data_IF_393345982673
#
_entry.id   IF_393345982673
#
_cell.length_a   1.000
_cell.length_b   1.000
_cell.length_c   1.000
_cell.angle_alpha   90.00
_cell.angle_beta   90.00
_cell.angle_gamma   90.00
#
_symmetry.space_group_name_H-M   'P 1'
#
loop_
_entity.id
_entity.type
_entity.pdbx_description
1 polymer ?
#
# COMPACT_ATOMS: atom_id res chain seq x y z
N UNK A 1 -71.89 -1.62 20.39
CA UNK A 1 -71.39 -2.86 20.95
C UNK A 1 -70.13 -2.73 20.88
N UNK A 2 -68.97 -1.91 21.85
CA UNK A 2 -68.54 -2.58 23.23
C UNK A 2 -67.94 -3.89 22.66
N UNK A 3 -66.93 -4.46 23.27
CA UNK A 3 -66.25 -4.81 24.23
C UNK A 3 -64.63 -5.43 23.77
N UNK A 4 -64.16 -4.51 24.12
CA UNK A 4 -62.40 -5.13 25.14
C UNK A 4 -61.66 -6.15 24.56
N UNK A 5 -60.41 -6.70 25.27
CA UNK A 5 -59.17 -5.99 25.70
C UNK A 5 -57.90 -6.71 25.78
N UNK A 6 -57.12 -6.25 26.05
CA UNK A 6 -56.03 -7.13 26.72
C UNK A 6 -54.71 -8.15 25.87
N UNK A 7 -53.66 -7.53 25.88
CA UNK A 7 -52.31 -7.65 26.81
C UNK A 7 -51.71 -9.04 26.68
N UNK A 8 -50.66 -9.02 26.26
CA UNK A 8 -49.44 -9.66 27.25
C UNK A 8 -47.82 -9.80 26.21
N UNK A 9 -47.28 -9.50 27.45
CA UNK A 9 -45.68 -9.53 26.86
C UNK A 9 -44.48 -9.76 26.57
N UNK A 10 -43.09 -10.12 25.64
CA UNK A 10 -42.46 -10.49 25.67
C UNK A 10 -41.09 -10.21 25.14
N UNK A 11 -40.50 -9.83 26.34
CA UNK A 11 -38.62 -10.31 26.45
C UNK A 11 -38.12 -9.36 25.62
N UNK A 12 -37.48 -8.32 26.09
CA UNK A 12 -36.26 -7.55 25.12
C UNK A 12 -35.25 -9.21 25.04
N UNK A 13 -34.30 -8.78 24.16
CA UNK A 13 -32.86 -9.67 23.87
C UNK A 13 -32.10 -8.80 23.32
N UNK A 14 -31.53 -6.93 24.27
CA UNK A 14 -30.50 -6.74 24.09
C UNK A 14 -29.56 -7.59 23.89
N UNK A 15 -28.78 -7.77 22.30
CA UNK A 15 -27.24 -8.38 21.40
C UNK A 15 -26.86 -6.83 21.85
N UNK A 16 -25.93 -6.52 22.50
CA UNK A 16 -24.95 -5.50 22.77
C UNK A 16 -23.90 -5.53 21.57
N UNK A 17 -23.78 -3.88 20.82
CA UNK A 17 -22.28 -3.98 20.17
C UNK A 17 -21.08 -4.22 20.29
N UNK A 18 -19.85 -5.32 19.97
CA UNK A 18 -18.47 -5.01 20.52
C UNK A 18 -17.77 -3.73 21.25
N UNK A 19 -17.73 -4.02 22.47
CA UNK A 19 -16.79 -2.86 22.67
C UNK A 19 -15.71 -2.33 22.08
N UNK A 20 -15.57 -1.38 21.27
CA UNK A 20 -14.12 -0.72 21.03
C UNK A 20 -13.41 -0.16 22.56
N UNK A 21 -12.01 -1.59 22.33
CA UNK A 21 -10.71 -1.38 23.03
C UNK A 21 -9.84 -1.04 22.57
N UNK A 22 -9.57 0.10 22.26
CA UNK A 22 -8.21 0.92 21.92
C UNK A 22 -7.38 0.55 23.12
N UNK A 23 -6.26 0.25 23.35
CA UNK A 23 -5.23 0.41 24.19
C UNK A 23 -4.61 2.26 24.04
N UNK A 24 -5.47 2.81 24.97
CA UNK A 24 -4.61 4.52 24.97
C UNK A 24 -3.32 4.27 25.54
N UNK A 25 -2.12 5.34 25.15
CA UNK A 25 -0.42 5.46 25.45
C UNK A 25 -0.46 5.82 27.15
N UNK A 26 0.78 5.76 27.82
CA UNK A 26 0.88 6.14 28.78
C UNK A 26 1.48 7.83 28.68
N UNK A 27 1.35 8.68 29.68
CA UNK A 27 2.10 9.95 29.31
C UNK A 27 2.85 10.06 30.35
N UNK A 28 3.97 10.81 30.53
CA UNK A 28 4.24 11.71 31.52
C UNK A 28 5.60 11.57 30.74
N UNK A 29 6.62 12.56 29.97
CA UNK A 29 7.03 13.86 30.69
C UNK A 29 8.07 13.60 31.72
N UNK A 30 9.79 13.13 31.37
CA UNK A 30 10.83 13.57 32.03
C UNK A 30 11.40 15.04 30.72
N UNK A 31 11.51 16.03 31.06
CA UNK A 31 12.21 17.27 30.88
C UNK A 31 13.20 17.62 30.86
N UNK A 32 14.00 18.05 30.03
CA UNK A 32 15.39 18.91 29.57
C UNK A 32 16.84 18.59 29.99
N UNK A 33 17.78 18.96 29.21
CA UNK A 33 18.63 19.59 29.02
C UNK A 33 19.86 19.74 28.51
N UNK A 34 20.11 20.70 27.43
CA UNK A 34 21.13 20.81 26.36
C UNK A 34 22.51 20.28 26.89
N UNK A 35 23.07 20.53 25.91
CA UNK A 35 24.72 20.70 25.11
C UNK A 35 25.52 19.58 25.80
N UNK A 36 25.99 19.17 24.38
CA UNK A 36 27.17 19.40 23.51
C UNK A 36 28.29 18.24 22.83
N UNK A 37 28.25 18.91 21.59
CA UNK A 37 29.00 17.90 20.76
C UNK A 37 30.40 16.95 21.19
N UNK A 38 30.04 15.54 20.83
CA UNK A 38 31.09 14.66 20.16
C UNK A 38 30.84 13.88 19.44
N UNK A 39 31.36 14.11 17.99
CA UNK A 39 31.33 12.73 17.20
C UNK A 39 32.49 11.45 17.74
N UNK A 40 31.79 10.02 17.33
CA UNK A 40 32.36 8.97 17.31
C UNK A 40 31.36 8.33 16.31
N UNK A 41 31.56 8.22 15.17
CA UNK A 41 31.95 7.59 14.09
C UNK A 41 32.01 6.10 14.28
N UNK A 42 31.05 5.10 14.46
CA UNK A 42 30.71 4.11 13.97
C UNK A 42 30.15 3.82 12.62
N UNK A 43 30.45 4.37 11.70
CA UNK A 43 29.90 3.48 10.39
C UNK A 43 29.21 2.64 10.00
N UNK A 44 28.04 2.43 9.85
CA UNK A 44 27.02 1.07 9.61
C UNK A 44 28.07 0.34 8.34
N UNK A 45 28.89 -0.66 9.19
CA UNK A 45 29.54 -2.18 8.40
C UNK A 45 28.51 -2.13 7.22
N UNK A 46 29.75 -1.95 6.02
CA UNK A 46 29.38 -2.38 4.67
C UNK A 46 29.25 -4.82 4.75
N UNK A 47 27.71 -4.55 5.12
CA UNK A 47 26.89 -5.68 5.16
C UNK A 47 26.48 -5.82 4.40
N UNK A 48 27.01 -5.99 2.93
CA UNK A 48 26.12 -6.63 2.03
C UNK A 48 24.62 -7.24 1.81
N UNK A 49 23.67 -6.61 1.82
CA UNK A 49 22.61 -6.79 2.19
C UNK A 49 22.08 -7.62 1.37
N UNK A 50 21.42 -8.81 1.75
CA UNK A 50 21.42 -10.59 0.91
C UNK A 50 20.72 -10.12 -0.95
N UNK A 51 20.64 -10.55 -2.28
CA UNK A 51 20.32 -9.48 -2.85
C UNK A 51 19.14 -10.36 -2.88
N UNK A 52 18.45 -9.22 -3.55
CA UNK A 52 16.70 -9.38 -3.78
C UNK A 52 16.59 -11.17 -4.64
N UNK A 53 15.71 -12.00 -3.80
CA UNK A 53 15.04 -12.74 -4.17
C UNK A 53 13.78 -13.49 -4.88
N UNK A 54 13.50 -14.15 -5.77
CA UNK A 54 12.63 -14.49 -6.15
C UNK A 54 11.59 -14.73 -5.19
N UNK A 55 10.41 -14.43 -4.87
CA UNK A 55 9.34 -15.19 -3.99
C UNK A 55 8.54 -16.63 -4.38
N UNK A 56 8.53 -16.67 -5.48
CA UNK A 56 8.11 -18.10 -6.41
C UNK A 56 9.16 -19.33 -6.32
N UNK A 57 10.72 -19.07 -6.79
CA UNK A 57 11.48 -19.89 -7.42
C UNK A 57 13.15 -19.83 -6.58
N UNK A 58 12.82 -18.67 -5.36
CA UNK A 58 14.00 -18.01 -4.62
C UNK A 58 15.10 -18.01 -5.38
N UNK A 59 15.29 -17.75 -6.82
CA UNK A 59 16.58 -17.45 -7.57
C UNK A 59 17.31 -15.87 -7.18
N UNK A 60 18.16 -15.84 -7.00
CA UNK A 60 18.80 -14.37 -6.87
C UNK A 60 18.60 -13.63 -7.98
N UNK A 61 18.17 -12.38 -8.22
CA UNK A 61 18.63 -11.25 -8.85
C UNK A 61 20.39 -11.30 -10.13
N UNK A 62 19.91 -11.63 -10.99
CA UNK A 62 21.10 -11.40 -12.12
C UNK A 62 21.15 -10.99 -12.87
N UNK A 63 22.61 -10.32 -14.24
CA UNK A 63 22.38 -9.77 -15.05
C UNK A 63 21.19 -10.44 -15.90
N UNK A 64 21.07 -11.58 -16.44
CA UNK A 64 20.36 -12.34 -17.00
C UNK A 64 18.72 -11.78 -16.73
N UNK A 65 18.40 -12.07 -15.37
CA UNK A 65 17.11 -11.98 -15.12
C UNK A 65 16.97 -10.97 -14.17
N UNK A 66 16.86 -9.54 -14.32
CA UNK A 66 16.36 -8.78 -13.59
C UNK A 66 15.02 -8.79 -12.76
N UNK A 67 14.83 -8.67 -11.58
CA UNK A 67 13.46 -9.13 -10.83
C UNK A 67 13.09 -7.98 -10.59
N UNK A 68 11.47 -8.54 -11.17
CA UNK A 68 10.85 -7.09 -11.53
C UNK A 68 9.66 -6.98 -10.33
N UNK A 69 9.36 -6.26 -9.24
CA UNK A 69 8.46 -6.09 -8.66
C UNK A 69 6.85 -5.68 -8.92
N UNK A 70 6.41 -6.66 -7.91
CA UNK A 70 5.21 -6.54 -8.30
C UNK A 70 3.95 -5.50 -8.59
N UNK A 71 3.69 -4.84 -9.94
CA UNK A 71 3.59 -3.83 -10.12
C UNK A 71 1.94 -2.92 -9.36
N UNK A 72 1.48 -3.98 -8.40
CA UNK A 72 0.57 -3.79 -7.76
C UNK A 72 0.81 -3.00 -5.77
N UNK A 73 1.72 -3.56 -5.20
CA UNK A 73 2.29 -3.77 -4.33
C UNK A 73 3.63 -2.81 -4.00
N UNK A 74 3.94 -3.57 -4.98
CA UNK A 74 5.68 -2.82 -5.36
C UNK A 74 6.47 -3.59 -3.77
N UNK A 75 5.96 -4.71 -2.86
CA UNK A 75 6.60 -4.80 -2.01
C UNK A 75 7.78 -6.62 -2.34
N UNK A 76 7.05 -6.97 -3.24
CA UNK A 76 7.27 -8.65 -4.12
C UNK A 76 8.15 -8.67 -4.89
N UNK A 77 9.52 -9.28 -5.54
CA UNK A 77 10.12 -9.10 -6.71
C UNK A 77 9.90 -10.59 -6.95
N UNK A 78 9.86 -10.76 -8.62
CA UNK A 78 9.54 -11.81 -9.68
C UNK A 78 10.57 -11.66 -10.76
N UNK A 79 11.12 -12.49 -11.24
CA UNK A 79 11.95 -12.68 -12.06
C UNK A 79 11.52 -12.93 -13.60
N UNK A 80 10.46 -13.44 -13.24
CA UNK A 80 9.07 -13.34 -14.61
C UNK A 80 7.66 -13.64 -14.32
N UNK A 81 6.99 -13.21 -15.07
CA UNK A 81 5.48 -13.32 -14.86
C UNK A 81 4.98 -14.58 -14.69
N UNK A 82 5.46 -15.43 -15.33
CA UNK A 82 4.92 -17.08 -14.88
C UNK A 82 5.38 -17.56 -12.86
N UNK A 83 6.32 -16.97 -12.61
CA UNK A 83 6.96 -17.05 -11.54
C UNK A 83 5.40 -15.98 -10.73
N UNK A 84 5.02 -15.15 -10.80
CA UNK A 84 3.60 -13.91 -10.30
C UNK A 84 2.77 -14.64 -10.47
N UNK A 85 2.35 -15.36 -11.29
CA UNK A 85 1.02 -16.14 -11.59
C UNK A 85 1.30 -17.38 -10.67
N UNK A 86 2.54 -18.33 -10.57
CA UNK A 86 2.03 -19.24 -9.44
C UNK A 86 2.30 -18.68 -8.13
N UNK A 87 2.61 -17.83 -7.58
CA UNK A 87 2.82 -17.17 -6.42
C UNK A 87 1.68 -16.66 -6.19
N UNK A 88 0.96 -16.11 -7.34
CA UNK A 88 -0.54 -15.55 -7.06
C UNK A 88 -1.57 -15.95 -5.92
N UNK A 89 -1.66 -17.47 -5.68
CA UNK A 89 -2.72 -17.50 -4.89
C UNK A 89 -2.55 -17.63 -3.66
N UNK A 90 -1.01 -17.71 -3.48
CA UNK A 90 -0.87 -17.35 -1.63
C UNK A 90 -0.96 -15.93 -1.65
N UNK A 91 -0.02 -14.83 -2.60
CA UNK A 91 0.37 -13.57 -2.28
C UNK A 91 -0.90 -12.71 -2.78
N UNK A 92 -2.27 -13.24 -3.24
CA UNK A 92 -3.38 -12.17 -3.39
C UNK A 92 -3.28 -11.46 -2.35
N UNK A 93 -4.10 -11.72 -0.81
CA UNK A 93 -4.12 -11.13 0.54
C UNK A 93 -3.46 -9.92 0.80
N UNK A 94 -2.23 -10.41 0.80
CA UNK A 94 -0.94 -9.81 1.15
C UNK A 94 -0.86 -8.91 0.28
N UNK A 95 -0.90 -9.11 -0.81
CA UNK A 95 -0.84 -7.82 -2.29
C UNK A 95 -2.18 -6.90 -1.74
N UNK A 96 -2.85 -6.98 -1.71
CA UNK A 96 -4.17 -5.73 -1.79
C UNK A 96 -3.53 -4.95 -0.43
N UNK A 97 -3.29 -5.63 0.52
CA UNK A 97 -3.16 -5.25 1.76
C UNK A 97 -1.50 -3.82 1.57
N UNK A 98 -0.32 -4.67 1.11
CA UNK A 98 0.49 -4.08 0.76
C UNK A 98 0.44 -2.80 -0.48
N UNK A 99 -0.64 -3.10 -1.48
CA UNK A 99 -0.77 -2.02 -2.35
C UNK A 99 -1.84 -0.87 -1.66
N UNK A 100 -2.37 -1.14 -0.51
CA UNK A 100 -2.96 0.23 -0.24
C UNK A 100 -1.74 0.60 0.27
N UNK A 101 -1.14 -0.12 1.31
CA UNK A 101 -0.01 1.03 1.70
C UNK A 101 1.01 1.88 0.98
N UNK A 102 1.64 0.80 -0.09
CA UNK A 102 2.34 1.47 -1.23
C UNK A 102 1.22 2.62 -1.84
N UNK A 103 0.27 2.54 -1.93
CA UNK A 103 -0.56 3.94 -2.27
C UNK A 103 -0.80 5.50 -1.40
N UNK A 104 -0.62 4.70 0.04
CA UNK A 104 -0.77 5.70 0.91
C UNK A 104 1.28 6.60 1.04
N UNK A 105 1.50 5.53 1.31
CA UNK A 105 3.29 5.95 1.08
C UNK A 105 3.91 6.72 -0.06
N UNK A 106 3.07 6.28 -1.21
CA UNK A 106 3.70 7.09 -2.65
C UNK A 106 2.83 8.28 -2.86
N UNK A 107 1.86 8.84 -2.32
CA UNK A 107 0.81 10.16 -1.75
C UNK A 107 2.39 11.19 -0.71
N UNK A 108 2.84 10.59 -0.08
CA UNK A 108 3.57 11.06 0.48
C UNK A 108 4.93 11.45 0.35
N UNK A 109 5.24 10.68 -1.61
CA UNK A 109 6.37 10.80 -2.30
C UNK A 109 5.97 11.96 -3.14
N UNK A 110 7.18 13.20 -3.17
CA UNK A 110 6.49 14.09 -3.83
C UNK A 110 6.67 13.64 -5.22
N UNK A 111 5.58 14.04 -6.61
CA UNK A 111 5.42 13.06 -7.21
C UNK A 111 6.30 12.69 -8.32
N UNK A 112 7.04 11.48 -8.80
CA UNK A 112 7.46 11.81 -9.89
C UNK A 112 7.22 12.78 -11.14
N UNK A 113 8.23 13.15 -11.88
CA UNK A 113 7.96 14.47 -13.14
C UNK A 113 6.72 13.66 -13.70
N UNK A 114 5.90 14.58 -14.30
CA UNK A 114 5.03 14.33 -15.31
C UNK A 114 5.59 13.43 -16.23
N UNK A 115 5.37 12.25 -16.35
CA UNK A 115 5.88 11.22 -17.59
C UNK A 115 5.36 12.23 -18.69
N UNK A 116 6.41 12.96 -19.51
CA UNK A 116 6.05 13.77 -20.24
C UNK A 116 5.35 12.79 -21.78
N UNK A 117 4.28 13.35 -22.35
CA UNK A 117 3.51 12.80 -23.36
C UNK A 117 4.67 12.94 -24.38
N UNK A 118 5.11 11.69 -24.58
CA UNK A 118 5.57 11.45 -26.13
C UNK A 118 4.82 11.91 -26.92
N UNK A 119 5.20 13.50 -27.60
CA UNK A 119 4.91 13.82 -28.76
C UNK A 119 5.24 13.05 -30.12
N UNK A 120 3.65 12.09 -30.12
CA UNK A 120 4.06 11.15 -31.12
C UNK A 120 3.27 12.46 -32.34
N UNK A 121 3.89 12.38 -33.37
CA UNK A 121 3.71 13.45 -34.39
C UNK A 121 2.24 12.64 -35.55
N UNK A 122 1.17 13.36 -35.57
CA UNK A 122 0.71 13.35 -36.73
C UNK A 122 0.07 11.85 -37.19
N UNK A 123 -1.21 11.13 -36.87
CA UNK A 123 -1.88 11.25 -38.26
C UNK A 123 -4.23 11.22 -37.81
N UNK A 124 -4.96 11.65 -38.26
CA UNK A 124 -6.27 11.44 -37.64
C UNK A 124 -6.97 12.49 -37.98
N UNK A 125 -6.80 13.22 -39.38
CA UNK A 125 -7.70 14.68 -39.35
C UNK A 125 -8.96 15.04 -38.27
N UNK A 126 -9.17 16.12 -37.95
CA UNK A 126 -10.38 16.78 -37.28
C UNK A 126 -10.17 18.10 -37.16
N UNK A 127 -9.91 19.06 -38.57
CA UNK A 127 -9.74 20.34 -38.48
C UNK A 127 -10.72 20.88 -40.27
N UNK A 128 -11.52 19.90 -40.13
CA UNK A 128 -12.96 20.92 -40.96
C UNK A 128 -13.84 20.87 -39.85
N UNK A 129 -14.10 21.74 -39.04
CA UNK A 129 -15.09 23.12 -38.65
C UNK A 129 -14.43 24.49 -38.62
N UNK A 130 -13.80 25.32 -39.24
CA UNK A 130 -13.64 26.12 -39.55
C UNK A 130 -14.75 26.64 -40.76
N UNK A 131 -15.81 27.46 -40.36
CA UNK A 131 -16.61 28.62 -40.92
C UNK A 131 -15.50 29.65 -41.93
N UNK A 132 -15.98 30.25 -42.20
CA UNK A 132 -17.20 31.08 -42.96
C UNK A 132 -16.63 32.34 -44.02
N UNK A 133 -17.17 32.08 -45.35
CA UNK A 133 -16.72 33.16 -46.14
C UNK A 133 -18.04 33.41 -47.20
#
# INVERSE_FOLDING_TARGET
MSTTAAESQGASSESQPPANQSPAQPPAAVEASSSSASSSSAGPVEAAAPPPTCASCAKPESEAKPLKPCSKCQAVRYCSRDCQKAHFKVHKKSCAQAAQLYALNADLKPAPPPRAPKKEGHRGGLQKWQFDT
#
